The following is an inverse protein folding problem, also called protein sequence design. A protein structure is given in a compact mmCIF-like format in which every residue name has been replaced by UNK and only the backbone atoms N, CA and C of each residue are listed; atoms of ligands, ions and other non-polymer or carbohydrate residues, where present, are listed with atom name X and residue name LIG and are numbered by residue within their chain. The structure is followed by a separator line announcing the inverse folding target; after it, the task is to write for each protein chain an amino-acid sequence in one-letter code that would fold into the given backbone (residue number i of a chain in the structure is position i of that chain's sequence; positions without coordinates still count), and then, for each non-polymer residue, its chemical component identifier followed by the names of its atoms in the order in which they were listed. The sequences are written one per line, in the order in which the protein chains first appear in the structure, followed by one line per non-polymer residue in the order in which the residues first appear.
data_IF_918490755255
#
_entry.id   IF_918490755255
#
_cell.length_a   1.000
_cell.length_b   1.000
_cell.length_c   1.000
_cell.angle_alpha   90.00
_cell.angle_beta   90.00
_cell.angle_gamma   90.00
#
_symmetry.space_group_name_H-M   'P 1'
#
loop_
_entity.id
_entity.type
_entity.pdbx_description
1 polymer ?
#
# COMPACT_ATOMS: atom_id res chain seq x y z
N UNK A 1 29.25 8.92 73.52
CA UNK A 1 27.77 9.69 73.63
C UNK A 1 28.26 10.01 71.96
N UNK A 2 27.59 9.36 70.94
CA UNK A 2 27.10 9.89 69.64
C UNK A 2 26.06 10.41 69.77
N UNK A 3 25.36 11.48 68.88
CA UNK A 3 24.37 12.56 68.82
C UNK A 3 23.94 12.41 67.56
N UNK A 4 23.32 11.18 67.16
CA UNK A 4 22.46 10.94 65.78
C UNK A 4 22.00 12.23 65.15
N UNK A 5 22.00 13.22 64.05
CA UNK A 5 21.48 14.25 63.86
C UNK A 5 20.33 13.50 62.89
N UNK A 6 19.12 13.34 63.43
CA UNK A 6 17.93 12.98 62.14
C UNK A 6 17.32 14.54 61.30
N UNK A 7 18.01 14.32 60.16
CA UNK A 7 17.34 15.06 58.90
C UNK A 7 16.22 15.37 58.63
N UNK A 8 15.15 15.87 59.30
CA UNK A 8 14.09 15.49 58.32
C UNK A 8 13.32 16.47 57.07
N UNK A 9 13.88 15.68 56.03
CA UNK A 9 13.18 16.31 54.95
C UNK A 9 11.48 16.37 54.46
N UNK A 10 11.81 17.75 54.76
CA UNK A 10 10.10 18.20 54.53
C UNK A 10 9.96 18.38 53.20
N UNK A 11 9.08 17.02 51.91
CA UNK A 11 9.10 17.36 50.98
C UNK A 11 8.47 18.54 50.69
N UNK A 12 8.70 19.61 50.26
CA UNK A 12 8.10 21.30 49.65
C UNK A 12 7.21 21.02 48.31
N UNK A 13 6.25 20.64 48.67
CA UNK A 13 5.05 20.71 47.80
C UNK A 13 4.70 22.04 46.99
N UNK A 14 5.46 22.31 46.32
CA UNK A 14 4.82 23.30 45.20
C UNK A 14 3.83 23.10 44.86
N UNK A 15 3.15 24.33 45.47
CA UNK A 15 1.47 24.70 44.76
C UNK A 15 1.51 25.08 43.70
N UNK A 16 1.28 24.30 42.48
CA UNK A 16 0.57 24.65 41.31
C UNK A 16 0.07 25.69 40.96
N UNK A 17 0.17 27.01 40.58
CA UNK A 17 -0.46 28.47 41.02
C UNK A 17 -1.38 28.00 39.13
N UNK A 18 -2.68 27.71 39.65
CA UNK A 18 -3.73 28.13 38.98
C UNK A 18 -4.35 29.03 38.48
N UNK A 19 -4.40 29.51 37.28
CA UNK A 19 -5.12 30.82 36.80
C UNK A 19 -6.36 30.32 36.40
N UNK A 20 -7.10 31.69 36.08
CA UNK A 20 -8.22 31.51 35.16
C UNK A 20 -8.04 32.35 33.88
N UNK A 21 -8.68 31.57 32.87
CA UNK A 21 -8.41 32.11 31.31
C UNK A 21 -9.59 32.43 30.98
N UNK A 22 -9.33 33.36 30.69
CA UNK A 22 -11.05 33.93 29.52
C UNK A 22 -10.76 34.44 27.92
N UNK A 23 -11.95 34.16 27.45
CA UNK A 23 -11.48 34.93 25.72
C UNK A 23 -12.13 34.43 25.03
N UNK A 24 -12.51 35.11 24.12
CA UNK A 24 -13.21 35.21 22.59
C UNK A 24 -12.54 34.44 21.34
N UNK A 25 -13.36 33.47 21.01
CA UNK A 25 -12.83 32.72 20.03
C UNK A 25 -14.00 33.16 18.46
N UNK A 26 -13.45 33.97 17.47
CA UNK A 26 -13.75 34.25 16.33
C UNK A 26 -13.53 33.56 15.10
N UNK A 27 -14.07 33.68 14.42
CA UNK A 27 -13.31 33.54 12.82
C UNK A 27 -12.31 35.05 12.26
N UNK A 28 -11.82 34.55 11.30
CA UNK A 28 -11.68 35.85 10.00
C UNK A 28 -12.08 36.79 9.83
N UNK A 29 -13.24 36.73 9.73
CA UNK A 29 -14.48 37.75 9.15
C UNK A 29 -14.62 38.60 10.73
N UNK A 30 -14.52 38.21 12.34
CA UNK A 30 -14.68 38.85 13.61
C UNK A 30 -16.00 37.87 14.07
N UNK A 31 -16.76 36.86 13.86
CA UNK A 31 -17.75 36.49 13.99
C UNK A 31 -17.48 35.29 14.95
N UNK A 32 -18.64 35.61 16.34
CA UNK A 32 -18.34 34.74 17.26
C UNK A 32 -18.32 33.16 16.77
N UNK A 33 -17.01 31.88 17.25
CA UNK A 33 -17.67 30.78 17.00
C UNK A 33 -17.84 29.68 18.15
N UNK A 34 -19.03 29.18 18.25
CA UNK A 34 -19.97 28.44 18.93
C UNK A 34 -19.72 27.08 19.25
N UNK A 35 -18.79 26.49 19.89
CA UNK A 35 -18.47 24.83 20.19
C UNK A 35 -17.85 24.64 20.06
N UNK A 36 -16.21 25.69 19.86
CA UNK A 36 -15.12 25.99 19.81
C UNK A 36 -14.63 24.50 21.15
N UNK A 37 -13.97 23.65 20.76
CA UNK A 37 -13.32 22.78 21.92
C UNK A 37 -11.96 23.47 22.54
N UNK A 38 -11.67 23.87 23.48
CA UNK A 38 -10.57 24.49 24.18
C UNK A 38 -9.83 23.74 24.97
N UNK A 39 -8.95 22.84 25.08
CA UNK A 39 -8.33 21.62 25.88
C UNK A 39 -6.91 22.00 26.10
N UNK A 40 -6.70 21.59 27.24
CA UNK A 40 -4.95 21.92 27.64
C UNK A 40 -4.53 20.43 27.11
N UNK A 41 -3.21 20.97 26.59
CA UNK A 41 -2.15 19.94 26.05
C UNK A 41 -1.50 19.52 26.94
N UNK A 42 -1.60 18.00 26.99
CA UNK A 42 -0.39 17.45 28.10
C UNK A 42 -1.52 17.22 29.25
N UNK A 43 -2.98 17.35 29.37
CA UNK A 43 -4.02 16.97 30.72
C UNK A 43 -4.96 16.80 29.56
N UNK A 44 -5.38 15.20 29.30
CA UNK A 44 -6.95 14.47 28.44
C UNK A 44 -7.77 14.88 29.80
N UNK A 45 -8.69 15.64 29.30
CA UNK A 45 -9.97 15.96 30.55
C UNK A 45 -10.09 17.05 31.24
N UNK A 46 -9.08 18.05 30.85
CA UNK A 46 -9.56 19.47 31.24
C UNK A 46 -9.61 20.30 29.67
N UNK A 47 -10.88 20.70 29.89
CA UNK A 47 -11.14 21.54 28.87
C UNK A 47 -12.47 22.44 28.85
N UNK A 48 -13.30 23.66 28.00
CA UNK A 48 -14.39 24.15 27.63
C UNK A 48 -14.86 24.62 25.98
N UNK A 49 -15.90 24.72 26.03
CA UNK A 49 -16.68 25.12 25.21
C UNK A 49 -16.86 26.48 24.68
N UNK A 50 -16.60 26.61 23.62
CA UNK A 50 -17.41 28.35 23.71
C UNK A 50 -18.99 28.00 23.78
N UNK A 51 -19.79 29.65 24.49
CA UNK A 51 -20.88 29.76 24.24
C UNK A 51 -20.70 30.46 23.32
N UNK A 52 -22.12 30.94 23.11
CA UNK A 52 -23.35 31.51 21.89
C UNK A 52 -22.52 32.92 21.08
N UNK A 53 -21.82 33.60 21.87
CA UNK A 53 -20.76 34.50 21.80
C UNK A 53 -19.60 34.38 21.82
N UNK A 54 -18.83 32.99 21.97
CA UNK A 54 -17.63 32.65 21.11
C UNK A 54 -16.99 32.91 22.66
N UNK A 55 -17.62 33.32 23.67
CA UNK A 55 -16.61 32.73 24.79
C UNK A 55 -16.45 31.90 25.96
N UNK A 56 -15.22 31.64 26.04
CA UNK A 56 -14.63 30.63 27.21
C UNK A 56 -13.84 30.95 28.09
N UNK A 57 -14.50 29.85 29.16
CA UNK A 57 -13.58 29.94 30.83
C UNK A 57 -12.96 28.81 31.07
N UNK A 58 -11.61 28.70 31.53
CA UNK A 58 -10.84 27.50 32.07
C UNK A 58 -10.14 27.73 33.17
N UNK A 59 -9.86 27.05 33.96
CA UNK A 59 -8.67 26.87 34.85
C UNK A 59 -7.81 26.77 34.49
N UNK A 60 -6.16 26.67 34.55
CA UNK A 60 -4.93 26.07 33.71
C UNK A 60 -4.14 26.28 35.07
N UNK A 61 -2.84 25.87 34.71
CA UNK A 61 -1.52 26.00 35.14
C UNK A 61 -1.01 26.88 34.22
N UNK A 62 -0.17 28.01 35.30
CA UNK A 62 0.94 29.00 34.10
C UNK A 62 1.46 27.81 33.39
N UNK A 63 1.46 29.03 32.59
CA UNK A 63 2.82 28.65 31.35
C UNK A 63 2.16 27.10 30.60
N UNK A 64 1.11 26.51 30.38
CA UNK A 64 -0.20 25.36 30.11
C UNK A 64 -0.47 26.07 28.70
N UNK A 65 -0.11 25.21 27.25
CA UNK A 65 -0.28 25.11 26.12
C UNK A 65 -2.25 24.92 25.86
N UNK A 66 -2.77 26.02 25.30
CA UNK A 66 -4.35 25.85 24.90
C UNK A 66 -3.99 25.33 23.65
N UNK A 67 -5.34 24.55 22.93
CA UNK A 67 -5.58 23.82 21.80
C UNK A 67 -6.96 23.83 21.51
N UNK A 68 -7.04 25.05 20.73
CA UNK A 68 -8.37 25.23 19.91
C UNK A 68 -8.46 24.38 18.52
N UNK A 69 -9.56 23.73 18.95
CA UNK A 69 -10.04 22.88 17.89
C UNK A 69 -11.42 22.84 17.38
N UNK A 70 -12.09 22.91 16.02
CA UNK A 70 -13.07 23.43 15.49
C UNK A 70 -13.26 22.54 14.17
N UNK A 71 -14.90 21.93 13.94
CA UNK A 71 -14.69 21.18 12.72
C UNK A 71 -14.60 22.51 11.18
N UNK A 72 -13.98 22.02 10.52
CA UNK A 72 -13.91 23.40 9.34
C UNK A 72 -12.87 24.20 9.21
N UNK A 73 -12.42 24.17 10.70
CA UNK A 73 -11.22 25.45 10.59
C UNK A 73 -9.71 24.91 11.20
N UNK A 74 -8.40 25.60 11.15
CA UNK A 74 -7.37 24.90 11.39
C UNK A 74 -7.07 24.84 13.05
N UNK A 75 -6.60 23.99 13.30
CA UNK A 75 -6.39 23.53 15.26
C UNK A 75 -5.34 24.49 15.74
N UNK A 76 -5.56 25.17 16.73
CA UNK A 76 -4.32 26.44 16.75
C UNK A 76 -4.09 26.41 18.01
N UNK A 77 -2.76 26.20 18.37
CA UNK A 77 -1.94 26.29 19.87
C UNK A 77 -1.88 27.27 20.31
N UNK A 78 -1.79 27.46 21.70
CA UNK A 78 -1.24 28.76 22.21
C UNK A 78 -0.59 28.82 23.81
N UNK A 79 0.59 29.43 24.18
CA UNK A 79 1.36 29.27 25.37
C UNK A 79 0.98 30.11 26.22
N UNK A 80 -0.24 29.74 26.86
CA UNK A 80 -0.64 30.88 28.54
C UNK A 80 0.48 30.79 29.01
N UNK A 81 0.93 32.06 29.18
CA UNK A 81 2.08 32.85 30.31
C UNK A 81 1.33 32.65 31.41
N UNK A 82 0.92 34.10 31.26
CA UNK A 82 0.37 34.42 32.52
C UNK A 82 -0.67 35.79 32.60
N UNK A 83 -1.64 35.24 31.28
CA UNK A 83 -2.53 36.04 30.82
C UNK A 83 -3.56 35.72 31.00
N UNK A 84 -4.40 36.17 31.35
CA UNK A 84 -5.93 35.98 32.00
C UNK A 84 -7.13 36.42 30.66
N UNK A 85 -6.36 36.79 29.75
CA UNK A 85 -7.49 36.76 28.41
C UNK A 85 -7.17 36.34 27.55
N UNK A 86 -7.28 35.81 26.57
CA UNK A 86 -7.00 35.07 25.29
C UNK A 86 -7.67 35.07 24.83
N UNK A 87 -7.78 36.03 23.68
CA UNK A 87 -8.71 36.23 22.14
C UNK A 87 -8.15 35.16 21.31
N UNK A 88 -8.36 34.75 20.61
CA UNK A 88 -8.54 34.02 19.37
C UNK A 88 -8.71 34.10 18.03
N UNK A 89 -8.44 34.23 16.94
CA UNK A 89 -9.13 34.00 15.92
C UNK A 89 -8.38 32.47 14.77
N UNK A 90 -9.54 32.00 15.00
CA UNK A 90 -9.36 30.98 14.46
C UNK A 90 -9.58 30.87 12.19
N UNK A 91 -8.70 30.33 11.71
CA UNK A 91 -8.48 30.75 10.53
C UNK A 91 -9.42 29.23 9.47
N UNK A 92 -10.11 29.72 8.82
CA UNK A 92 -10.90 28.15 8.29
C UNK A 92 -10.09 27.40 7.78
N UNK A 93 -9.84 26.14 8.05
CA UNK A 93 -8.83 25.42 7.26
C UNK A 93 -9.31 24.97 6.29
N UNK A 94 -7.93 25.88 5.12
CA UNK A 94 -8.10 25.06 3.62
C UNK A 94 -8.69 23.73 3.23
N UNK A 95 -8.33 22.68 4.45
CA UNK A 95 -8.83 21.47 4.41
C UNK A 95 -10.12 21.47 4.32
N UNK A 96 -10.48 21.42 3.23
CA UNK A 96 -11.97 21.07 2.60
C UNK A 96 -11.97 19.30 3.17
N UNK A 97 -13.23 19.21 4.46
CA UNK A 97 -13.26 17.75 4.68
C UNK A 97 -12.82 17.06 3.33
N UNK A 98 -12.19 16.14 3.89
CA UNK A 98 -12.09 14.83 2.61
C UNK A 98 -12.97 14.02 2.64
N UNK A 99 -14.66 14.84 2.29
CA UNK A 99 -15.14 14.07 1.67
C UNK A 99 -14.60 13.47 0.58
N UNK A 100 -14.44 11.92 1.36
CA UNK A 100 -13.81 11.09 0.31
C UNK A 100 -14.73 10.91 -1.04
N UNK A 101 -13.98 11.16 -1.92
CA UNK A 101 -14.42 11.88 -3.42
C UNK A 101 -13.99 10.23 -4.19
N UNK A 102 -14.74 9.82 -4.65
CA UNK A 102 -15.04 8.76 -5.24
C UNK A 102 -14.85 9.21 -6.96
N UNK A 103 -13.99 8.58 -7.08
CA UNK A 103 -14.28 8.65 -8.54
C UNK A 103 -15.36 7.68 -9.69
N UNK A 104 -16.18 7.97 -10.02
CA UNK A 104 -17.20 7.13 -11.18
C UNK A 104 -16.85 7.82 -12.11
N UNK A 105 -17.59 6.78 -13.14
CA UNK A 105 -17.25 7.06 -14.72
C UNK A 105 -18.10 8.05 -15.09
N UNK A 106 -18.84 9.00 -14.69
CA UNK A 106 -19.60 10.06 -14.32
C UNK A 106 -18.27 11.66 -13.98
N UNK A 107 -17.64 11.66 -13.72
CA UNK A 107 -16.54 12.12 -12.81
C UNK A 107 -16.49 11.79 -11.49
N UNK A 108 -15.83 12.97 -10.73
CA UNK A 108 -15.61 12.80 -8.84
C UNK A 108 -16.56 13.00 -8.23
N UNK A 109 -17.28 12.78 -7.27
CA UNK A 109 -18.54 12.25 -6.78
C UNK A 109 -18.23 12.61 -4.91
N UNK A 110 -19.37 12.94 -4.07
CA UNK A 110 -19.15 12.61 -3.13
C UNK A 110 -19.79 10.96 -2.90
N UNK A 111 -18.91 10.52 -1.87
CA UNK A 111 -19.06 8.78 -1.76
C UNK A 111 -20.34 8.20 -0.81
N UNK A 112 -20.82 9.67 -0.83
CA UNK A 112 -22.30 9.31 0.19
C UNK A 112 -23.75 9.80 -0.95
N UNK A 113 -23.02 10.38 -2.15
CA UNK A 113 -23.95 10.30 -3.21
C UNK A 113 -24.15 9.04 -4.58
N UNK A 114 -23.26 8.26 -3.89
CA UNK A 114 -22.65 7.15 -4.88
C UNK A 114 -23.28 5.68 -4.35
N UNK A 115 -24.50 5.40 -5.12
CA UNK A 115 -25.69 4.17 -4.52
C UNK A 115 -25.02 3.17 -5.01
N UNK A 116 -23.68 3.02 -5.93
CA UNK A 116 -23.13 1.41 -6.36
C UNK A 116 -22.20 1.18 -5.27
N UNK A 117 -21.87 0.12 -5.48
CA UNK A 117 -20.75 -0.70 -4.88
C UNK A 117 -19.15 -0.18 -5.68
N UNK A 118 -19.13 1.04 -5.02
CA UNK A 118 -17.77 1.73 -5.48
C UNK A 118 -16.49 0.94 -4.29
N UNK A 119 -15.41 0.40 -4.82
CA UNK A 119 -14.24 0.48 -3.91
C UNK A 119 -13.10 1.23 -4.01
N UNK A 120 -12.77 2.19 -3.08
CA UNK A 120 -11.28 3.17 -3.29
C UNK A 120 -10.65 2.21 -2.80
N UNK A 121 -9.22 1.82 -3.04
CA UNK A 121 -8.08 1.53 -2.64
C UNK A 121 -7.25 2.23 -2.52
N UNK A 122 -6.72 1.67 -0.93
CA UNK A 122 -5.51 2.74 -0.55
C UNK A 122 -4.30 2.83 -1.43
N UNK A 123 -3.98 3.21 -2.13
CA UNK A 123 -2.88 3.32 -3.21
C UNK A 123 -1.30 2.78 -2.78
N UNK A 124 -1.42 3.33 -0.71
CA UNK A 124 -0.59 3.13 0.13
C UNK A 124 -0.29 1.28 0.13
N UNK A 125 -1.26 0.73 0.78
CA UNK A 125 -1.52 -0.33 0.67
C UNK A 125 -1.03 -1.54 -0.45
N UNK A 126 -1.38 -0.90 -2.17
CA UNK A 126 -0.89 -1.73 -2.77
C UNK A 126 0.57 -1.14 -3.08
N UNK A 127 1.38 0.07 -2.89
CA UNK A 127 2.52 -0.04 -2.79
C UNK A 127 3.79 -0.94 -1.78
N UNK A 128 2.91 -0.92 -0.84
CA UNK A 128 3.77 -1.74 0.15
C UNK A 128 4.19 -3.39 -0.15
N UNK A 129 3.44 -3.66 -1.62
CA UNK A 129 3.29 -5.06 -2.50
C UNK A 129 5.05 -5.13 -2.74
N UNK A 130 5.77 -6.06 -2.59
CA UNK A 130 7.00 -6.00 -3.26
C UNK A 130 6.99 -6.62 -4.66
N UNK A 131 5.79 -6.89 -4.92
CA UNK A 131 5.46 -7.20 -6.60
C UNK A 131 6.23 -5.86 -7.58
N UNK A 132 6.81 -5.93 -8.60
CA UNK A 132 7.13 -5.33 -9.66
C UNK A 132 5.59 -4.81 -10.56
N UNK A 133 4.69 -5.91 -10.90
CA UNK A 133 3.26 -5.48 -11.28
C UNK A 133 2.19 -5.13 -10.53
N UNK A 134 1.79 -4.50 -10.67
CA UNK A 134 0.52 -3.87 -10.28
C UNK A 134 -0.90 -4.76 -10.13
N UNK A 135 -0.88 -5.58 -10.84
CA UNK A 135 -2.18 -6.63 -11.14
C UNK A 135 -1.88 -7.85 -10.01
N UNK A 136 -0.35 -8.21 -9.60
CA UNK A 136 0.07 -8.90 -8.41
C UNK A 136 -0.14 -8.50 -7.57
N UNK A 137 -0.54 -6.83 -6.96
CA UNK A 137 -1.08 -5.84 -5.42
C UNK A 137 -2.28 -6.31 -5.58
N UNK A 138 -3.20 -7.10 -6.34
CA UNK A 138 -4.46 -6.79 -6.47
C UNK A 138 -4.83 -7.84 -5.29
N UNK A 139 -3.73 -8.90 -5.78
CA UNK A 139 -4.68 -10.19 -4.98
C UNK A 139 -4.88 -10.01 -3.16
N UNK A 140 -5.82 -10.17 -2.60
CA UNK A 140 -5.41 -9.98 -0.91
C UNK A 140 -5.78 -8.58 -0.52
N UNK A 141 -5.83 -7.47 -1.58
CA UNK A 141 -5.70 -5.96 -0.96
C UNK A 141 -6.65 -5.14 -1.68
N UNK A 142 -7.38 -5.96 -2.44
CA UNK A 142 -8.79 -5.33 -3.18
C UNK A 142 -10.03 -6.03 -3.39
N UNK A 143 -11.19 -6.54 -2.01
CA UNK A 143 -12.36 -6.95 -1.75
C UNK A 143 -13.00 -7.27 -2.76
N UNK A 144 -13.03 -8.49 -2.90
CA UNK A 144 -14.45 -8.99 -4.59
C UNK A 144 -13.45 -8.91 -5.94
N UNK A 145 -12.40 -8.35 -5.71
CA UNK A 145 -10.96 -9.25 -6.96
C UNK A 145 -10.17 -10.52 -6.23
N UNK A 146 -10.41 -11.25 -7.82
CA UNK A 146 -9.54 -12.74 -7.93
C UNK A 146 -8.65 -12.50 -8.81
N UNK A 147 -7.59 -12.38 -8.54
CA UNK A 147 -6.03 -12.41 -8.92
C UNK A 147 -5.66 -13.76 -9.25
N UNK A 148 -4.90 -14.13 -10.18
CA UNK A 148 -3.94 -15.17 -10.03
C UNK A 148 -2.92 -15.39 -11.67
N UNK A 149 -1.87 -15.43 -10.66
CA UNK A 149 -0.61 -15.62 -11.44
C UNK A 149 -0.51 -16.62 -11.80
N UNK A 150 -0.06 -16.59 -13.20
CA UNK A 150 0.14 -18.32 -13.89
C UNK A 150 1.42 -18.78 -14.49
N UNK A 151 2.42 -17.33 -14.10
CA UNK A 151 4.08 -17.86 -14.07
C UNK A 151 4.60 -16.68 -13.34
N UNK A 152 5.80 -17.09 -12.72
CA UNK A 152 6.66 -15.90 -12.29
C UNK A 152 7.83 -16.23 -13.42
N UNK A 153 7.97 -15.98 -14.21
CA UNK A 153 9.34 -15.38 -15.28
C UNK A 153 8.76 -14.38 -15.53
N UNK A 154 9.80 -13.23 -15.60
CA UNK A 154 9.79 -11.71 -15.71
C UNK A 154 9.65 -11.17 -17.15
N UNK A 155 9.02 -10.56 -16.89
CA UNK A 155 8.06 -9.99 -18.04
C UNK A 155 6.68 -10.66 -18.58
N UNK A 156 6.52 -12.00 -18.18
CA UNK A 156 5.33 -12.60 -18.33
C UNK A 156 4.56 -13.12 -16.44
N UNK A 157 4.77 -12.24 -15.50
CA UNK A 157 4.47 -12.80 -14.27
C UNK A 157 3.52 -11.66 -13.72
N UNK A 158 2.52 -11.42 -15.06
CA UNK A 158 1.27 -10.68 -14.54
C UNK A 158 0.15 -11.85 -13.84
N UNK A 159 -0.71 -10.74 -12.90
CA UNK A 159 -1.68 -11.81 -12.61
C UNK A 159 -3.03 -11.38 -13.71
N UNK A 160 -3.72 -12.54 -14.05
CA UNK A 160 -4.92 -12.03 -14.51
C UNK A 160 -6.05 -12.28 -13.41
N UNK A 161 -6.36 -11.00 -13.13
CA UNK A 161 -7.92 -10.60 -12.07
C UNK A 161 -9.38 -10.58 -12.76
N UNK A 162 -9.98 -10.66 -12.01
CA UNK A 162 -11.80 -10.72 -12.60
C UNK A 162 -12.10 -10.32 -11.40
N UNK A 163 -13.39 -9.25 -11.03
CA UNK A 163 -13.89 -8.32 -10.40
C UNK A 163 -15.46 -9.44 -10.28
N UNK A 164 -15.71 -9.77 -9.09
CA UNK A 164 -16.80 -10.80 -8.70
C UNK A 164 -16.75 -12.11 -9.34
N UNK A 165 -15.60 -12.43 -10.08
CA UNK A 165 -15.54 -13.65 -10.78
C UNK A 165 -15.55 -13.58 -12.53
N UNK A 166 -16.27 -13.68 -13.43
CA UNK A 166 -16.39 -13.49 -14.84
C UNK A 166 -17.84 -14.15 -15.21
N UNK A 167 -18.37 -12.90 -15.42
CA UNK A 167 -19.32 -12.44 -16.32
C UNK A 167 -20.15 -12.72 -17.51
N UNK A 168 -19.47 -13.26 -18.10
CA UNK A 168 -18.96 -12.90 -20.00
C UNK A 168 -19.02 -14.63 -20.40
N UNK A 169 -19.67 -15.11 -21.39
CA UNK A 169 -19.62 -16.18 -21.95
C UNK A 169 -18.42 -15.85 -22.82
N UNK A 170 -17.47 -16.12 -23.30
CA UNK A 170 -16.63 -15.25 -24.37
C UNK A 170 -15.03 -15.27 -24.95
N UNK A 171 -14.51 -15.02 -25.31
CA UNK A 171 -12.90 -14.40 -25.55
C UNK A 171 -12.65 -13.83 -24.89
N UNK A 172 -13.38 -12.97 -24.08
CA UNK A 172 -12.47 -11.37 -23.16
C UNK A 172 -13.60 -11.39 -22.07
N UNK A 173 -12.55 -12.32 -20.77
CA UNK A 173 -13.42 -12.16 -19.62
C UNK A 173 -12.57 -11.45 -18.55
N UNK A 174 -12.06 -10.68 -19.16
CA UNK A 174 -11.10 -9.58 -18.10
C UNK A 174 -11.95 -8.01 -18.18
N UNK A 175 -11.66 -7.75 -16.64
CA UNK A 175 -12.19 -6.48 -16.24
C UNK A 175 -11.51 -5.08 -17.59
N UNK A 176 -12.33 -4.42 -17.81
CA UNK A 176 -12.08 -3.07 -18.09
C UNK A 176 -11.15 -2.19 -17.69
N UNK A 177 -10.22 -1.90 -17.62
CA UNK A 177 -9.07 -1.10 -16.71
C UNK A 177 -8.93 0.25 -17.86
N UNK A 178 -9.08 1.22 -16.85
CA UNK A 178 -9.00 2.74 -17.37
C UNK A 178 -8.58 3.66 -16.59
N UNK A 179 -6.95 4.29 -17.49
CA UNK A 179 -6.23 5.32 -16.72
C UNK A 179 -6.89 6.39 -17.78
N UNK A 180 -6.77 7.41 -16.73
CA UNK A 180 -7.20 9.11 -16.77
C UNK A 180 -8.03 8.74 -18.12
N UNK A 181 -9.04 7.65 -18.30
CA UNK A 181 -10.13 7.44 -19.04
C UNK A 181 -10.15 6.64 -20.46
N UNK A 182 -8.33 6.52 -20.31
CA UNK A 182 -8.03 5.44 -21.61
C UNK A 182 -7.91 4.41 -21.65
N UNK A 183 -8.62 3.16 -21.76
CA UNK A 183 -7.88 1.61 -22.47
C UNK A 183 -6.39 1.43 -21.86
N UNK A 184 -5.95 0.72 -21.08
CA UNK A 184 -4.77 0.75 -21.06
C UNK A 184 -4.37 -0.93 -20.18
N UNK A 185 -2.99 -1.27 -20.22
CA UNK A 185 -2.82 -2.75 -19.52
C UNK A 185 -2.64 -2.01 -18.05
N UNK A 186 -2.80 -2.92 -17.33
CA UNK A 186 -2.88 -2.79 -15.70
C UNK A 186 -1.29 -2.31 -15.58
N UNK A 187 -0.87 -3.72 -15.95
CA UNK A 187 0.76 -3.58 -15.72
C UNK A 187 2.23 -2.67 -16.25
N UNK A 188 1.59 -1.90 -17.33
CA UNK A 188 2.07 -0.26 -17.70
C UNK A 188 2.30 0.37 -16.98
N UNK A 189 1.33 0.40 -15.78
CA UNK A 189 1.58 1.82 -15.15
C UNK A 189 2.70 1.80 -14.14
N UNK A 190 3.31 2.79 -13.60
CA UNK A 190 3.78 3.09 -12.39
C UNK A 190 3.19 2.96 -11.41
N UNK A 191 2.79 2.10 -9.92
CA UNK A 191 2.49 2.39 -8.99
C UNK A 191 2.51 3.50 -8.18
N UNK A 192 3.87 4.30 -8.14
CA UNK A 192 4.23 5.58 -7.67
C UNK A 192 3.49 7.05 -8.42
N UNK A 193 3.12 6.50 -9.53
CA UNK A 193 2.06 7.68 -10.55
C UNK A 193 0.77 7.92 -9.69
N UNK A 194 0.14 6.71 -9.51
CA UNK A 194 -1.32 7.02 -9.04
C UNK A 194 -1.36 8.03 -8.43
N UNK A 195 -2.44 8.47 -8.41
CA UNK A 195 -3.05 9.23 -7.73
C UNK A 195 -4.23 8.48 -6.75
N UNK A 196 -5.21 8.14 -7.29
CA UNK A 196 -6.26 7.51 -7.16
C UNK A 196 -6.55 5.91 -7.74
N UNK A 197 -6.93 5.02 -6.99
CA UNK A 197 -7.65 3.06 -7.40
C UNK A 197 -8.52 3.08 -7.11
N UNK A 198 -9.80 3.09 -8.38
CA UNK A 198 -10.97 3.00 -7.75
C UNK A 198 -11.59 1.35 -8.63
N UNK A 199 -12.79 0.65 -7.74
CA UNK A 199 -12.61 -0.72 -8.61
C UNK A 199 -14.77 -0.72 -8.49
N UNK A 200 -15.20 -0.53 -10.16
CA UNK A 200 -16.82 -0.77 -9.77
C UNK A 200 -17.03 -1.87 -10.45
N UNK A 201 -17.98 -2.17 -9.32
CA UNK A 201 -18.44 -4.00 -8.91
C UNK A 201 -19.58 -3.84 -9.44
N UNK A 202 -20.41 -2.76 -9.38
CA UNK A 202 -21.52 -3.41 -9.61
C UNK A 202 -22.14 -2.69 -11.30
N UNK A 203 -23.66 -3.71 -11.79
CA UNK A 203 -23.82 -3.40 -12.81
C UNK A 203 -24.55 -1.70 -13.48
N UNK A 204 -24.90 -1.26 -12.00
CA UNK A 204 -25.27 0.24 -11.99
C UNK A 204 -24.47 1.19 -12.18
N UNK A 205 -23.06 0.81 -12.02
CA UNK A 205 -21.70 1.71 -11.61
C UNK A 205 -21.10 1.65 -12.94
N UNK A 206 -21.45 0.66 -13.67
CA UNK A 206 -20.24 0.05 -14.96
C UNK A 206 -21.09 0.15 -16.63
N UNK A 207 -22.61 0.67 -15.94
CA UNK A 207 -23.53 0.82 -17.20
C UNK A 207 -23.27 1.85 -18.42
N UNK A 208 -22.47 2.44 -17.75
CA UNK A 208 -22.05 3.94 -18.96
C UNK A 208 -20.59 2.98 -20.01
N UNK A 209 -20.35 1.88 -19.39
CA UNK A 209 -18.96 1.55 -20.22
C UNK A 209 -19.68 0.61 -21.43
N UNK A 210 -20.97 0.15 -21.04
CA UNK A 210 -21.78 -1.06 -21.52
C UNK A 210 -21.07 -2.27 -21.54
N UNK A 211 -21.21 -3.19 -22.84
CA UNK A 211 -21.07 -4.23 -22.98
C UNK A 211 -19.21 -4.27 -22.17
N UNK A 212 -18.30 -3.68 -22.70
CA UNK A 212 -17.44 -3.86 -22.06
C UNK A 212 -16.95 -3.41 -20.46
N UNK A 213 -17.60 -2.98 -19.86
CA UNK A 213 -17.84 -3.15 -18.29
C UNK A 213 -18.19 -3.72 -17.46
N UNK A 214 -18.94 -5.22 -18.59
CA UNK A 214 -19.96 -6.29 -18.28
C UNK A 214 -19.43 -7.03 -16.69
N UNK A 215 -17.54 -7.04 -16.93
CA UNK A 215 -16.77 -7.93 -15.78
C UNK A 215 -15.75 -6.86 -14.99
N UNK A 216 -16.68 -5.91 -14.56
CA UNK A 216 -16.49 -5.17 -13.89
C UNK A 216 -15.19 -4.32 -14.49
N UNK A 217 -15.09 -2.45 -13.81
CA UNK A 217 -14.53 -1.67 -14.83
C UNK A 217 -13.22 -0.69 -13.01
N UNK A 218 -11.79 -0.78 -13.80
CA UNK A 218 -10.98 -0.36 -13.47
C UNK A 218 -10.73 1.25 -13.39
N UNK A 219 -10.74 2.03 -12.66
CA UNK A 219 -10.38 3.45 -12.88
C UNK A 219 -9.28 3.81 -11.71
N UNK A 220 -8.32 4.44 -12.81
CA UNK A 220 -6.98 4.92 -12.20
C UNK A 220 -6.90 6.19 -12.88
N UNK A 221 -6.85 7.57 -11.84
CA UNK A 221 -6.39 8.34 -11.98
C UNK A 221 -4.88 8.77 -11.51
N UNK A 222 -4.40 9.03 -12.39
CA UNK A 222 -2.91 9.58 -12.47
C UNK A 222 -2.23 11.23 -11.51
N UNK A 223 -1.30 10.90 -11.34
CA UNK A 223 -0.51 12.16 -10.63
C UNK A 223 -0.39 13.57 -11.10
N UNK A 224 -1.61 14.47 -10.76
CA UNK A 224 -1.11 16.27 -11.30
C UNK A 224 -0.01 17.12 -10.99
N UNK A 225 0.10 18.00 -11.68
CA UNK A 225 1.19 18.96 -11.20
C UNK A 225 0.15 19.65 -10.23
N UNK A 226 0.33 19.93 -9.43
CA UNK A 226 0.19 20.84 -7.99
C UNK A 226 0.77 22.24 -8.05
N UNK A 227 0.00 23.29 -7.83
CA UNK A 227 0.64 24.76 -7.74
C UNK A 227 1.52 24.46 -6.30
N UNK A 228 2.55 25.12 -6.77
CA UNK A 228 3.32 25.30 -5.45
C UNK A 228 4.49 25.21 -5.69
N UNK A 229 5.61 25.03 -4.90
CA UNK A 229 7.34 24.84 -4.60
C UNK A 229 7.50 23.33 -5.40
N UNK A 230 8.55 23.32 -6.29
CA UNK A 230 9.19 22.04 -7.01
C UNK A 230 9.47 20.99 -5.53
N UNK A 231 8.62 19.85 -6.09
CA UNK A 231 8.72 18.71 -5.06
C UNK A 231 9.50 17.69 -5.68
N UNK A 232 10.50 16.98 -5.41
CA UNK A 232 11.37 16.05 -6.00
C UNK A 232 11.41 14.64 -4.81
N UNK A 233 10.83 13.38 -5.64
CA UNK A 233 10.63 12.20 -4.70
C UNK A 233 11.42 11.46 -5.82
N UNK A 234 12.82 10.69 -4.87
CA UNK A 234 13.49 9.38 -5.68
C UNK A 234 12.93 8.36 -4.30
N UNK A 235 13.12 7.31 -5.12
CA UNK A 235 12.77 5.86 -4.36
C UNK A 235 13.73 4.74 -5.41
N UNK A 236 14.43 4.08 -4.36
CA UNK A 236 15.17 2.96 -5.07
C UNK A 236 14.96 2.07 -3.80
N UNK A 237 14.32 0.77 -4.20
CA UNK A 237 14.27 -0.39 -3.80
C UNK A 237 15.01 -1.59 -4.36
N UNK A 238 15.53 -2.90 -3.76
CA UNK A 238 15.86 -4.12 -4.14
C UNK A 238 15.61 -4.96 -3.66
N UNK A 239 14.84 -6.15 -4.29
CA UNK A 239 14.37 -7.08 -3.61
C UNK A 239 14.77 -8.52 -4.14
N UNK A 240 14.79 -9.63 -2.93
CA UNK A 240 15.48 -10.94 -4.04
C UNK A 240 14.14 -11.78 -3.58
N UNK A 241 14.33 -11.96 -4.62
CA UNK A 241 12.92 -13.30 -5.22
C UNK A 241 13.94 -14.45 -4.55
N UNK A 242 13.06 -15.27 -4.09
CA UNK A 242 13.59 -16.86 -3.23
C UNK A 242 12.29 -17.44 -3.98
N UNK A 243 12.66 -18.54 -4.77
CA UNK A 243 11.55 -20.15 -4.50
C UNK A 243 11.15 -20.43 -3.32
N UNK A 244 9.61 -20.56 -3.42
CA UNK A 244 9.09 -20.39 -1.81
C UNK A 244 9.07 -22.41 -2.10
N UNK A 245 8.90 -23.15 -2.95
CA UNK A 245 8.17 -24.57 -3.24
C UNK A 245 9.20 -25.22 -4.76
N UNK A 246 10.06 -26.18 -4.27
CA UNK A 246 10.70 -26.41 -5.32
C UNK A 246 10.26 -28.18 -5.36
N UNK A 247 9.78 -28.63 -6.27
CA UNK A 247 9.66 -30.22 -6.62
C UNK A 247 10.60 -30.88 -6.00
N UNK A 248 10.71 -31.86 -4.80
CA UNK A 248 11.62 -32.98 -5.02
C UNK A 248 11.48 -34.23 -5.72
N UNK A 249 12.41 -34.77 -6.70
CA UNK A 249 12.15 -35.28 -7.31
C UNK A 249 12.59 -37.00 -6.47
N UNK A 250 12.25 -38.15 -6.87
CA UNK A 250 13.17 -39.41 -6.38
C UNK A 250 14.65 -39.06 -7.16
N UNK A 251 15.71 -39.76 -6.13
CA UNK A 251 16.75 -39.86 -7.58
C UNK A 251 16.55 -40.85 -8.00
N UNK A 252 17.94 -41.08 -9.20
CA UNK A 252 17.63 -42.05 -10.44
C UNK A 252 17.56 -43.36 -9.58
N UNK A 253 18.16 -43.51 -8.66
CA UNK A 253 17.91 -45.17 -7.91
C UNK A 253 17.15 -45.30 -7.36
N UNK A 254 16.04 -44.40 -6.72
CA UNK A 254 14.71 -44.47 -5.99
C UNK A 254 13.67 -44.39 -7.02
N UNK A 255 14.19 -44.09 -8.20
CA UNK A 255 13.24 -44.23 -8.81
C UNK A 255 13.17 -45.22 -9.70
N UNK A 256 14.14 -46.55 -10.20
CA UNK A 256 14.50 -47.20 -11.10
C UNK A 256 13.92 -48.53 -10.00
N UNK A 257 14.02 -48.27 -8.42
CA UNK A 257 13.74 -49.59 -7.55
C UNK A 257 11.69 -48.64 -7.48
N UNK A 258 11.02 -47.58 -7.36
CA UNK A 258 10.04 -47.70 -7.14
C UNK A 258 9.23 -48.07 -8.61
N UNK A 259 9.87 -47.41 -10.13
CA UNK A 259 9.17 -48.64 -11.03
C UNK A 259 9.60 -49.95 -11.11
N UNK A 260 10.59 -50.72 -10.50
CA UNK A 260 10.35 -52.34 -10.96
C UNK A 260 9.02 -52.36 -9.89
N UNK A 261 9.31 -51.88 -8.65
CA UNK A 261 8.40 -52.38 -7.70
C UNK A 261 6.87 -52.25 -8.44
N UNK A 262 6.52 -51.24 -9.09
CA UNK A 262 5.33 -50.96 -9.43
C UNK A 262 4.56 -51.94 -10.71
N UNK A 263 6.11 -52.33 -11.36
CA UNK A 263 5.61 -53.37 -12.44
C UNK A 263 5.95 -54.65 -11.84
N UNK A 264 6.43 -55.15 -10.97
CA UNK A 264 6.13 -56.70 -10.02
C UNK A 264 5.08 -56.76 -9.39
N UNK A 265 4.60 -55.86 -8.73
CA UNK A 265 3.09 -55.85 -8.57
C UNK A 265 1.94 -55.74 -9.36
N UNK A 266 2.06 -55.84 -10.42
CA UNK A 266 1.28 -55.44 -11.56
C UNK A 266 1.52 -57.15 -12.58
N UNK A 267 2.34 -57.68 -12.04
CA UNK A 267 2.58 -58.91 -12.59
C UNK A 267 3.42 -58.74 -14.11
N UNK A 268 4.05 -57.90 -14.33
CA UNK A 268 4.84 -57.70 -15.42
C UNK A 268 6.69 -57.47 -15.16
N UNK A 269 7.32 -57.84 -15.87
CA UNK A 269 8.67 -57.63 -15.81
C UNK A 269 9.28 -56.55 -15.32
N UNK A 270 10.69 -56.65 -14.34
CA UNK A 270 11.72 -55.60 -14.16
C UNK A 270 12.05 -54.75 -15.30
N UNK A 271 12.30 -53.62 -15.42
CA UNK A 271 12.72 -52.96 -16.25
C UNK A 271 14.30 -52.64 -15.91
N UNK A 272 14.47 -51.97 -14.50
CA UNK A 272 16.12 -52.40 -14.17
C UNK A 272 16.61 -53.44 -14.04
N UNK A 273 17.50 -53.83 -14.45
CA UNK A 273 17.85 -55.41 -13.82
C UNK A 273 18.79 -54.56 -12.54
N UNK A 274 19.44 -55.89 -11.83
CA UNK A 274 20.08 -55.56 -11.28
C UNK A 274 21.42 -55.21 -10.79
N UNK A 275 22.32 -55.29 -11.91
CA UNK A 275 23.59 -54.65 -12.21
C UNK A 275 23.68 -53.01 -12.74
N UNK A 276 22.04 -52.89 -13.07
CA UNK A 276 21.61 -51.75 -13.18
C UNK A 276 21.64 -51.07 -12.17
N UNK A 277 20.74 -51.45 -11.31
CA UNK A 277 20.19 -50.59 -9.87
C UNK A 277 21.85 -50.49 -8.80
N UNK A 278 22.77 -51.44 -9.19
CA UNK A 278 23.69 -51.13 -8.45
C UNK A 278 24.73 -49.94 -9.07
N UNK A 279 24.54 -49.82 -10.41
CA UNK A 279 25.42 -49.27 -11.02
C UNK A 279 24.61 -47.49 -10.53
N UNK A 280 23.32 -47.52 -10.70
CA UNK A 280 22.72 -46.33 -10.26
C UNK A 280 22.74 -45.94 -8.60
N UNK A 281 22.79 -46.72 -8.26
CA UNK A 281 23.48 -46.82 -6.30
C UNK A 281 24.52 -46.10 -5.88
N UNK A 282 25.51 -46.67 -6.56
CA UNK A 282 26.98 -46.31 -7.01
C UNK A 282 27.38 -45.12 -7.40
N UNK A 283 26.45 -44.19 -8.26
CA UNK A 283 27.07 -43.73 -9.49
C UNK A 283 28.59 -43.82 -10.46
N UNK A 284 28.23 -45.16 -10.91
CA UNK A 284 29.60 -45.61 -11.14
C UNK A 284 29.77 -45.22 -12.47
N UNK A 285 28.47 -44.59 -13.10
CA UNK A 285 28.68 -44.68 -15.29
C UNK A 285 27.83 -43.50 -15.13
N UNK A 286 27.95 -42.12 -14.66
CA UNK A 286 27.06 -41.16 -14.91
C UNK A 286 26.94 -40.41 -16.28
N UNK A 287 27.40 -41.70 -17.16
CA UNK A 287 27.50 -40.96 -18.78
C UNK A 287 26.07 -41.68 -19.19
N UNK A 288 25.71 -42.93 -18.90
CA UNK A 288 25.11 -44.07 -19.15
C UNK A 288 23.88 -44.03 -18.10
N UNK A 289 24.28 -43.71 -16.72
CA UNK A 289 22.59 -43.78 -15.81
C UNK A 289 22.79 -42.82 -15.15
N UNK A 290 22.41 -41.16 -15.46
CA UNK A 290 22.78 -40.12 -15.02
C UNK A 290 21.74 -39.65 -13.76
N UNK A 291 22.11 -39.52 -12.58
CA UNK A 291 21.40 -38.71 -11.66
C UNK A 291 21.36 -37.77 -11.46
N UNK A 292 20.59 -36.79 -12.36
CA UNK A 292 20.78 -34.89 -12.16
C UNK A 292 19.88 -34.63 -11.51
N UNK A 293 20.01 -33.78 -10.85
CA UNK A 293 18.62 -32.89 -10.21
C UNK A 293 18.80 -31.66 -11.06
N UNK A 294 17.74 -32.11 -11.90
CA UNK A 294 17.71 -30.98 -12.66
C UNK A 294 16.73 -29.37 -12.65
N UNK A 295 15.92 -29.58 -11.66
CA UNK A 295 16.03 -28.26 -10.71
C UNK A 295 16.82 -27.72 -10.07
N UNK A 296 17.67 -28.57 -9.74
CA UNK A 296 19.09 -27.33 -9.04
C UNK A 296 20.21 -27.38 -10.19
N UNK A 297 20.56 -27.85 -10.90
CA UNK A 297 21.20 -27.35 -12.27
C UNK A 297 20.26 -26.91 -13.26
N UNK A 298 19.26 -26.28 -13.44
CA UNK A 298 18.29 -25.76 -14.19
C UNK A 298 18.15 -23.85 -13.39
N UNK A 299 17.96 -24.46 -11.92
CA UNK A 299 17.13 -23.19 -11.73
C UNK A 299 18.17 -22.03 -10.19
N UNK A 300 18.30 -21.13 -10.58
CA UNK A 300 19.13 -20.33 -9.24
C UNK A 300 18.02 -20.16 -8.16
N UNK A 301 18.70 -20.20 -6.83
CA UNK A 301 18.05 -20.29 -5.70
C UNK A 301 17.28 -19.06 -5.73
N UNK A 302 17.35 -18.20 -6.03
CA UNK A 302 16.99 -16.34 -6.32
C UNK A 302 17.94 -15.49 -7.27
N UNK A 303 16.80 -14.64 -7.30
CA UNK A 303 17.09 -14.00 -8.13
C UNK A 303 17.25 -11.88 -8.11
N UNK A 304 17.32 -10.94 -8.31
CA UNK A 304 17.51 -9.71 -8.10
C UNK A 304 16.33 -8.73 -8.50
N UNK A 305 15.36 -8.09 -7.93
CA UNK A 305 14.89 -7.33 -8.86
C UNK A 305 15.04 -5.71 -8.01
N UNK A 306 15.26 -5.07 -9.35
CA UNK A 306 16.15 -3.37 -9.01
C UNK A 306 15.04 -2.80 -9.50
N UNK A 307 14.26 -1.72 -8.53
CA UNK A 307 13.86 -0.64 -8.93
C UNK A 307 13.68 0.93 -8.66
N UNK A 308 14.01 1.66 -9.77
CA UNK A 308 14.56 3.11 -9.50
C UNK A 308 13.28 3.70 -9.85
N UNK A 309 12.71 5.39 -9.35
CA UNK A 309 11.32 5.55 -9.24
C UNK A 309 11.70 7.17 -8.97
N UNK A 310 11.65 8.28 -9.96
CA UNK A 310 12.31 9.44 -9.62
C UNK A 310 10.69 10.20 -10.01
N UNK A 311 10.11 11.46 -9.47
CA UNK A 311 8.71 12.02 -9.75
C UNK A 311 9.29 13.48 -9.26
N UNK A 312 8.94 14.20 -10.16
CA UNK A 312 8.63 15.46 -9.90
C UNK A 312 7.94 16.76 -10.34
N UNK A 313 7.01 17.19 -9.32
CA UNK A 313 5.56 18.09 -9.50
C UNK A 313 6.06 19.42 -9.08
N UNK A 314 5.27 20.47 -9.82
CA UNK A 314 5.48 21.49 -9.09
C UNK A 314 4.41 22.78 -10.19
N UNK A 315 4.11 23.76 -10.07
CA UNK A 315 3.69 24.81 -11.21
C UNK A 315 3.54 25.87 -10.35
N UNK A 316 3.21 26.86 -10.74
CA UNK A 316 2.55 28.02 -10.77
C UNK A 316 0.78 27.96 -11.14
N UNK A 317 0.23 29.41 -11.01
CA UNK A 317 -1.70 29.24 -11.42
C UNK A 317 -1.85 29.03 -12.74
N UNK A 318 -0.79 29.55 -13.73
CA UNK A 318 -0.64 29.52 -15.34
C UNK A 318 -0.37 28.06 -15.88
N UNK A 319 0.37 27.46 -15.24
CA UNK A 319 1.19 25.98 -15.61
C UNK A 319 1.47 25.22 -14.36
N UNK A 320 1.00 23.87 -14.59
CA UNK A 320 1.23 23.28 -13.63
C UNK A 320 1.81 21.61 -14.22
N UNK A 321 2.63 20.90 -13.99
CA UNK A 321 3.69 20.40 -14.41
C UNK A 321 4.03 18.70 -13.25
N UNK A 322 3.43 17.51 -13.48
CA UNK A 322 4.09 16.37 -12.87
C UNK A 322 5.28 15.52 -14.08
N UNK A 323 6.32 14.79 -13.97
CA UNK A 323 6.91 14.37 -14.69
C UNK A 323 7.46 13.16 -13.90
N UNK A 324 7.50 12.20 -14.32
CA UNK A 324 7.89 10.65 -13.69
C UNK A 324 8.95 9.91 -14.58
N UNK A 325 9.95 9.53 -13.66
CA UNK A 325 11.23 8.48 -14.53
C UNK A 325 11.40 7.28 -13.57
N UNK A 326 10.34 5.67 -14.54
CA UNK A 326 10.82 4.65 -13.92
C UNK A 326 11.78 3.62 -14.12
N UNK A 327 12.44 2.86 -13.54
CA UNK A 327 13.11 2.02 -14.39
C UNK A 327 12.97 0.86 -13.43
N UNK A 328 13.21 -0.38 -13.94
CA UNK A 328 12.76 -1.78 -13.17
C UNK A 328 13.60 -3.28 -14.44
N UNK A 329 14.27 -3.66 -13.54
CA UNK A 329 15.11 -4.60 -14.10
C UNK A 329 15.01 -5.59 -12.98
N UNK A 330 14.24 -7.23 -13.51
CA UNK A 330 13.85 -8.42 -12.79
C UNK A 330 14.86 -9.52 -13.46
N UNK A 331 15.80 -9.64 -12.74
CA UNK A 331 16.70 -10.84 -13.11
C UNK A 331 15.24 -12.20 -13.49
N UNK A 332 15.94 -13.16 -14.46
CA UNK A 332 15.33 -14.91 -14.32
C UNK A 332 15.99 -15.45 -13.13
N UNK A 333 14.95 -16.47 -12.62
CA UNK A 333 15.11 -17.34 -12.10
C UNK A 333 16.56 -18.73 -12.58
N UNK A 334 16.59 -18.71 -14.46
CA UNK A 334 17.06 -19.84 -14.61
C UNK A 334 18.14 -19.30 -14.80
N UNK A 335 19.49 -20.41 -14.35
CA UNK A 335 20.58 -20.67 -14.76
C UNK A 335 21.06 -20.88 -16.11
N UNK A 336 20.96 -19.47 -16.85
CA UNK A 336 21.68 -19.39 -18.34
C UNK A 336 22.93 -18.64 -18.52
N UNK A 337 23.79 -19.07 -19.46
CA UNK A 337 24.81 -18.30 -20.43
C UNK A 337 24.48 -16.79 -20.65
N UNK A 338 25.06 -16.26 -20.28
CA UNK A 338 24.96 -14.58 -20.58
C UNK A 338 24.48 -14.03 -21.83
N UNK A 339 24.28 -15.05 -23.10
CA UNK A 339 24.15 -15.30 -24.33
C UNK A 339 22.75 -15.58 -24.19
N UNK A 340 22.44 -15.84 -23.14
CA UNK A 340 20.66 -16.55 -23.20
C UNK A 340 19.53 -15.73 -22.02
N UNK A 341 20.35 -15.24 -21.21
CA UNK A 341 19.73 -14.46 -20.48
C UNK A 341 18.64 -13.65 -20.64
N UNK A 342 17.74 -14.14 -19.80
CA UNK A 342 16.60 -13.19 -19.94
C UNK A 342 16.39 -12.36 -18.63
N UNK A 343 16.45 -10.92 -18.66
CA UNK A 343 16.02 -10.26 -18.00
C UNK A 343 15.05 -9.07 -18.48
N UNK A 344 14.33 -9.19 -17.64
CA UNK A 344 13.26 -8.08 -18.01
C UNK A 344 13.29 -6.35 -17.63
N UNK A 345 13.60 -5.69 -18.69
CA UNK A 345 14.06 -4.20 -18.54
C UNK A 345 12.83 -3.45 -18.95
N UNK A 346 12.35 -2.43 -18.16
CA UNK A 346 11.65 -1.20 -18.36
C UNK A 346 11.91 0.15 -17.90
#
# INVERSE_FOLDING_TARGET
MTICLLLVSVPLFAQEKTIEVTGVVTDTNKEPLVGVNVTVKDKPGLGAITDINGRYKINIEEFSRLVFSYIGFDTQEILVKRQSLVNVSMKESDAREIDEVVITGTGAQKKLTVTGAVTNVDVEVLKSNPSANLSNALAGNVSGVLAMQTSGQPGVNTSEFWIRGISTFGANSSALVLVDGFERDLDEINIEDIESFSVLKDASTTAIYGPRGANGVVLITTKHGKEGMIKINAKVETSYNARTITPEFADGYSYAMLMNEARITRNQERIYQEDEMEILRLGLDPDLYPNVDWMDVLLKDGAMTYRANLNMSGGGSTARYFVSLSYVNEEGMYKTDESMRKDYNT
#
